data_IF_319004376198
#
_entry.id   IF_319004376198
#
_cell.length_a   1.000
_cell.length_b   1.000
_cell.length_c   1.000
_cell.angle_alpha   90.00
_cell.angle_beta   90.00
_cell.angle_gamma   90.00
#
_symmetry.space_group_name_H-M   'P 1'
#
loop_
_entity.id
_entity.type
_entity.pdbx_description
1 polymer ?
#
# COMPACT_ATOMS: atom_id res chain seq x y z
N UNK A 1 1.95 -20.95 31.61
CA UNK A 1 3.15 -20.40 32.28
C UNK A 1 3.59 -19.01 31.84
N UNK A 2 2.93 -17.86 32.57
CA UNK A 2 3.65 -16.92 32.58
C UNK A 2 5.35 -16.55 32.95
N UNK A 3 6.68 -16.71 31.79
CA UNK A 3 7.65 -16.56 32.48
C UNK A 3 7.96 -15.19 33.06
N UNK A 4 8.09 -15.26 34.22
CA UNK A 4 8.52 -14.57 35.06
C UNK A 4 10.08 -13.64 34.30
N UNK A 5 9.65 -12.59 33.85
CA UNK A 5 10.36 -11.87 33.24
C UNK A 5 11.28 -11.04 34.40
N UNK A 6 12.64 -11.10 34.59
CA UNK A 6 13.47 -10.48 35.28
C UNK A 6 13.34 -9.04 35.57
N UNK A 7 12.87 -8.09 36.19
CA UNK A 7 12.68 -6.74 36.29
C UNK A 7 13.95 -6.25 36.49
N UNK A 8 13.76 -4.26 36.65
CA UNK A 8 15.15 -3.54 36.86
C UNK A 8 15.06 -3.45 37.85
N UNK A 9 14.30 -3.71 39.20
CA UNK A 9 14.39 -4.12 40.52
C UNK A 9 14.85 -4.94 41.01
N UNK A 10 15.24 -6.29 40.24
CA UNK A 10 15.41 -7.61 41.17
C UNK A 10 17.08 -7.23 40.67
N UNK A 11 17.68 -6.89 39.29
CA UNK A 11 18.63 -6.56 39.00
C UNK A 11 19.40 -5.74 40.35
N UNK A 12 18.55 -4.68 40.44
CA UNK A 12 18.95 -3.43 41.74
C UNK A 12 19.00 -4.01 42.84
N UNK A 13 18.27 -5.23 43.23
CA UNK A 13 18.69 -5.92 44.67
C UNK A 13 19.73 -6.42 44.75
N UNK A 14 20.04 -7.47 43.73
CA UNK A 14 21.03 -8.27 43.62
C UNK A 14 22.39 -7.72 43.74
N UNK A 15 22.38 -6.77 43.21
CA UNK A 15 23.59 -5.61 43.30
C UNK A 15 23.44 -4.68 44.14
N UNK A 16 22.09 -4.37 45.04
CA UNK A 16 22.53 -3.74 46.13
C UNK A 16 22.34 -1.94 45.78
N UNK A 17 21.97 -1.76 44.73
CA UNK A 17 21.99 -0.62 44.13
C UNK A 17 20.29 0.04 43.94
N UNK A 18 19.82 1.10 43.94
CA UNK A 18 18.94 1.85 43.30
C UNK A 18 18.18 1.33 41.86
N UNK A 19 16.78 1.09 41.36
CA UNK A 19 16.71 1.03 40.42
C UNK A 19 16.74 1.97 39.30
N UNK A 20 17.60 3.20 39.71
CA UNK A 20 17.97 4.50 38.97
C UNK A 20 19.48 4.37 38.47
N UNK A 21 20.05 3.79 39.40
CA UNK A 21 21.39 3.59 38.68
C UNK A 21 21.63 2.43 38.04
N UNK A 22 20.26 1.18 38.39
CA UNK A 22 20.58 0.06 37.20
C UNK A 22 19.93 0.69 36.01
N UNK A 23 19.11 1.11 35.94
CA UNK A 23 18.48 2.09 34.43
C UNK A 23 19.85 3.41 33.86
N UNK A 24 20.81 3.94 35.04
CA UNK A 24 21.37 4.82 34.36
C UNK A 24 22.76 3.92 33.75
N UNK A 25 22.75 2.91 34.62
CA UNK A 25 24.06 2.23 33.84
C UNK A 25 23.88 1.26 32.91
N UNK A 26 22.59 0.89 32.55
CA UNK A 26 22.43 0.13 31.42
C UNK A 26 22.30 1.17 30.01
N UNK A 27 22.41 2.68 30.26
CA UNK A 27 22.42 3.58 29.50
C UNK A 27 23.54 4.25 29.17
N UNK A 28 24.76 3.29 30.06
CA UNK A 28 26.24 4.48 29.76
C UNK A 28 25.98 5.91 30.15
N UNK A 29 25.05 6.46 31.22
CA UNK A 29 25.12 7.27 31.57
C UNK A 29 26.49 8.19 32.24
N UNK A 30 27.31 9.18 32.09
CA UNK A 30 28.12 9.50 32.65
C UNK A 30 28.53 9.24 33.76
N UNK A 31 27.41 9.64 34.86
CA UNK A 31 28.18 9.85 36.17
C UNK A 31 27.82 8.42 36.64
N UNK A 32 27.67 7.39 36.38
CA UNK A 32 27.82 6.18 37.00
C UNK A 32 29.51 5.42 36.59
N UNK A 33 29.94 4.77 37.34
CA UNK A 33 31.19 4.13 37.57
C UNK A 33 31.20 2.93 36.12
N UNK A 34 32.78 3.28 35.80
CA UNK A 34 32.46 1.94 34.51
C UNK A 34 32.62 0.42 35.32
N UNK A 35 32.64 0.62 36.64
CA UNK A 35 32.48 -0.97 37.20
C UNK A 35 31.29 -1.69 37.99
N UNK A 36 30.36 -0.44 37.68
CA UNK A 36 28.92 -0.31 38.10
C UNK A 36 28.03 -0.57 36.82
N UNK A 37 28.69 -0.30 35.87
CA UNK A 37 27.89 -0.30 33.95
C UNK A 37 28.56 -1.58 33.48
N UNK A 38 29.35 -2.50 34.14
CA UNK A 38 30.08 -3.54 33.94
C UNK A 38 29.09 -4.57 34.57
N UNK A 39 29.07 -4.55 35.48
CA UNK A 39 28.18 -5.41 36.60
C UNK A 39 26.83 -5.67 36.82
N UNK A 40 25.87 -4.26 36.30
CA UNK A 40 24.86 -4.07 36.13
C UNK A 40 24.59 -4.62 34.27
N UNK A 41 25.06 -4.61 33.58
CA UNK A 41 25.21 -5.48 31.97
C UNK A 41 25.57 -7.08 31.95
N UNK A 42 26.47 -7.52 32.82
CA UNK A 42 26.77 -8.75 32.90
C UNK A 42 25.41 -9.49 33.78
N UNK A 43 24.99 -8.92 34.86
CA UNK A 43 23.83 -9.49 35.63
C UNK A 43 22.49 -9.45 34.64
N UNK A 44 22.60 -8.52 34.00
CA UNK A 44 21.26 -7.99 32.92
C UNK A 44 21.28 -9.19 31.99
N UNK A 45 22.17 -9.39 31.33
CA UNK A 45 22.52 -10.75 30.25
C UNK A 45 22.09 -11.96 30.83
N UNK A 46 23.05 -12.04 32.16
CA UNK A 46 22.52 -13.42 33.01
C UNK A 46 20.86 -13.93 33.28
N UNK A 47 20.30 -12.77 33.32
CA UNK A 47 18.92 -12.75 33.89
C UNK A 47 18.16 -12.94 32.60
N UNK A 48 19.16 -12.76 31.85
CA UNK A 48 17.91 -12.54 30.21
C UNK A 48 16.67 -11.50 30.78
N UNK A 49 17.34 -10.28 31.31
CA UNK A 49 16.44 -8.85 31.50
C UNK A 49 16.45 -8.08 30.32
N UNK A 50 15.37 -8.17 29.58
CA UNK A 50 14.82 -6.95 28.70
C UNK A 50 14.10 -6.13 28.92
N UNK A 51 14.33 -4.70 28.80
CA UNK A 51 13.81 -3.44 29.14
C UNK A 51 12.44 -3.73 28.84
N UNK A 52 11.68 -3.57 29.85
CA UNK A 52 10.01 -3.24 29.84
C UNK A 52 9.64 -2.24 28.86
N UNK A 53 9.39 -2.23 27.31
CA UNK A 53 8.89 -1.21 26.34
C UNK A 53 7.82 -0.32 26.56
N UNK A 54 7.13 -1.40 27.30
CA UNK A 54 5.62 -0.56 27.96
C UNK A 54 6.20 0.90 29.18
N UNK A 55 7.26 0.08 29.86
CA UNK A 55 7.56 1.62 30.79
C UNK A 55 8.33 2.18 30.35
N UNK A 56 9.28 2.44 29.00
CA UNK A 56 9.85 2.97 28.55
C UNK A 56 8.71 4.29 27.75
N UNK A 57 8.04 3.30 27.14
CA UNK A 57 7.06 4.38 26.07
C UNK A 57 5.97 4.95 26.96
N UNK A 58 5.98 4.66 28.04
CA UNK A 58 5.36 5.93 29.30
C UNK A 58 6.28 7.25 29.52
N UNK A 59 7.50 6.88 29.42
CA UNK A 59 8.71 7.21 29.85
C UNK A 59 8.61 8.52 28.49
N UNK A 60 8.48 8.03 27.48
CA UNK A 60 9.13 9.02 26.37
C UNK A 60 7.74 9.20 25.79
N UNK A 61 6.61 9.13 26.25
CA UNK A 61 5.30 9.37 25.70
C UNK A 61 5.00 8.66 23.60
N UNK A 62 5.73 7.54 23.94
CA UNK A 62 6.63 6.88 22.39
C UNK A 62 6.26 5.84 22.53
N UNK A 63 5.27 5.01 21.62
CA UNK A 63 5.97 3.39 22.05
C UNK A 63 7.33 2.99 20.60
N UNK A 64 7.63 3.76 19.70
CA UNK A 64 8.45 2.92 18.76
C UNK A 64 7.89 2.62 17.34
N UNK A 65 6.50 2.25 17.54
CA UNK A 65 5.30 1.31 16.76
C UNK A 65 4.63 2.20 15.92
N UNK A 66 4.36 1.74 14.68
CA UNK A 66 3.19 2.53 13.66
C UNK A 66 2.65 1.46 13.32
N UNK A 67 0.99 1.73 13.23
CA UNK A 67 0.93 0.73 12.46
C UNK A 67 0.32 0.69 10.43
N UNK A 68 0.31 -0.59 10.02
CA UNK A 68 0.39 -0.45 8.62
C UNK A 68 -1.27 -1.19 8.29
N UNK A 69 -2.55 -0.57 8.26
CA UNK A 69 -3.36 -1.34 7.22
C UNK A 69 -3.58 -1.16 6.02
N UNK A 70 -3.71 -2.22 5.45
CA UNK A 70 -3.81 -2.89 4.07
C UNK A 70 -5.09 -3.92 3.47
N UNK A 71 -5.69 -3.52 2.39
CA UNK A 71 -6.59 -4.20 1.91
C UNK A 71 -5.58 -6.06 1.98
N UNK A 72 -5.42 -6.34 1.06
CA UNK A 72 -5.22 -7.91 0.82
C UNK A 72 -3.30 -7.47 1.19
N UNK A 73 -2.64 -8.52 2.22
CA UNK A 73 -1.00 -9.07 1.53
C UNK A 73 -0.35 -9.55 0.39
N UNK A 74 -1.13 -10.27 -0.34
CA UNK A 74 -1.24 -11.58 -1.63
C UNK A 74 -0.92 -10.06 -2.56
N UNK A 75 -0.96 -9.31 -3.40
CA UNK A 75 -1.00 -8.29 -3.89
C UNK A 75 0.66 -7.62 -4.17
N UNK A 76 1.18 -8.01 -4.94
CA UNK A 76 2.53 -8.14 -5.33
C UNK A 76 2.88 -6.55 -5.15
N UNK A 77 1.98 -5.22 -5.35
CA UNK A 77 1.76 -3.95 -4.82
C UNK A 77 2.27 -3.89 -3.67
N UNK A 78 1.20 -4.43 -3.14
CA UNK A 78 0.83 -4.16 -1.65
C UNK A 78 2.80 -4.83 -0.76
N UNK A 79 3.35 -6.35 -1.22
CA UNK A 79 4.39 -6.32 -0.35
C UNK A 79 5.61 -5.71 -1.07
N UNK A 80 5.47 -5.00 -1.63
CA UNK A 80 7.04 -3.94 -2.48
C UNK A 80 6.57 -2.36 -1.35
N UNK A 81 5.06 -2.14 -1.35
CA UNK A 81 5.03 -1.07 -0.38
C UNK A 81 5.49 -1.29 1.44
N UNK A 82 5.34 -2.81 1.53
CA UNK A 82 5.50 -3.20 2.96
C UNK A 82 7.12 -3.71 2.87
N UNK A 83 7.68 -3.42 2.00
CA UNK A 83 8.86 -3.72 1.81
C UNK A 83 9.80 -2.13 2.17
N UNK A 84 8.91 -0.76 1.25
CA UNK A 84 9.32 0.21 1.48
C UNK A 84 9.04 0.87 3.04
N UNK A 85 8.59 0.42 3.23
CA UNK A 85 7.78 0.88 4.50
C UNK A 85 8.91 -0.07 5.37
N UNK A 86 9.21 -0.62 5.74
CA UNK A 86 9.88 -1.50 7.09
C UNK A 86 11.35 -0.81 6.92
N UNK A 87 12.00 -1.01 5.65
CA UNK A 87 13.47 -0.33 5.35
C UNK A 87 13.21 1.08 5.94
N UNK A 88 12.67 2.09 5.89
CA UNK A 88 12.61 3.49 6.91
C UNK A 88 12.07 3.09 8.01
N UNK A 89 10.76 2.60 8.31
CA UNK A 89 10.83 2.57 10.40
C UNK A 89 12.09 1.82 10.69
N UNK A 90 12.74 0.70 10.27
CA UNK A 90 13.60 0.22 10.87
C UNK A 90 15.53 1.45 10.89
N UNK A 91 14.88 1.70 9.23
CA UNK A 91 16.10 3.16 9.90
C UNK A 91 16.42 3.91 11.01
N UNK A 92 15.13 4.03 11.31
CA UNK A 92 14.37 5.06 12.49
C UNK A 92 14.38 4.68 13.82
N UNK A 93 14.38 3.32 13.71
CA UNK A 93 14.32 2.86 15.04
C UNK A 93 12.75 2.56 15.39
N UNK A 94 11.88 2.13 14.50
CA UNK A 94 10.42 1.57 14.52
C UNK A 94 9.86 0.31 14.29
N UNK A 95 8.95 -0.34 15.31
CA UNK A 95 8.72 -1.45 14.30
C UNK A 95 7.10 -0.89 13.79
N UNK A 96 7.03 -1.98 13.03
CA UNK A 96 5.60 -1.98 12.51
C UNK A 96 4.99 -3.21 12.78
N UNK A 97 3.76 -2.87 12.81
CA UNK A 97 2.70 -3.87 12.96
C UNK A 97 1.53 -3.61 11.69
N UNK A 98 1.97 -4.89 10.94
CA UNK A 98 1.06 -4.93 9.47
C UNK A 98 -0.67 -5.66 10.31
N UNK A 99 -1.58 -4.97 9.64
CA UNK A 99 -2.86 -6.00 9.58
C UNK A 99 -3.60 -5.58 7.97
N UNK A 100 -4.18 -6.64 7.79
CA UNK A 100 -5.43 -7.08 6.53
C UNK A 100 -6.41 -7.08 6.50
N UNK A 101 -7.36 -6.10 6.17
CA UNK A 101 -8.45 -6.16 6.41
C UNK A 101 -9.22 -6.89 5.50
N UNK A 102 -9.21 -7.65 4.35
CA UNK A 102 -9.38 -8.43 3.41
C UNK A 102 -10.78 -7.76 2.77
N UNK A 103 -10.20 -6.82 2.37
CA UNK A 103 -11.77 -5.70 1.67
C UNK A 103 -12.77 -5.81 2.74
N UNK A 104 -12.72 -5.69 4.05
CA UNK A 104 -14.19 -5.37 5.00
C UNK A 104 -13.95 -4.37 5.72
N UNK A 105 -14.62 -3.77 5.58
CA UNK A 105 -15.10 -1.96 6.56
C UNK A 105 -14.64 -2.83 8.24
N UNK A 106 -15.38 -3.95 8.84
CA UNK A 106 -15.58 -4.06 9.89
C UNK A 106 -13.88 -4.61 10.05
N UNK A 107 -13.22 -5.19 9.68
CA UNK A 107 -12.18 -5.71 10.23
C UNK A 107 -11.01 -4.39 9.76
N UNK A 108 -11.32 -3.51 9.38
CA UNK A 108 -10.40 -2.15 9.02
C UNK A 108 -10.98 -1.56 10.39
N UNK A 109 -11.94 -1.06 11.06
CA UNK A 109 -12.16 -0.95 11.62
C UNK A 109 -11.67 -1.38 13.52
N UNK A 110 -11.86 -2.54 13.51
CA UNK A 110 -11.65 -3.79 14.05
C UNK A 110 -9.84 -3.55 14.80
N UNK A 111 -9.39 -3.42 13.41
CA UNK A 111 -7.55 -3.28 13.38
C UNK A 111 -7.06 -1.80 13.85
N UNK A 112 -8.03 -0.80 13.59
CA UNK A 112 -7.74 0.40 14.20
C UNK A 112 -7.89 0.21 15.55
N UNK A 113 -8.94 0.09 15.87
CA UNK A 113 -9.42 -0.31 17.80
C UNK A 113 -8.07 -1.39 18.29
N UNK A 114 -7.86 -2.01 17.78
CA UNK A 114 -6.99 -3.12 18.27
C UNK A 114 -5.50 -2.38 18.21
N UNK A 115 -5.24 -2.00 17.25
CA UNK A 115 -3.86 -0.68 17.43
C UNK A 115 -3.74 0.00 18.22
N UNK A 116 -4.59 0.94 18.15
CA UNK A 116 -4.84 2.10 19.26
C UNK A 116 -4.45 1.73 20.67
N UNK A 117 -5.69 0.24 21.12
CA UNK A 117 -5.17 -0.34 22.20
C UNK A 117 -4.02 -0.76 22.70
N UNK A 118 -2.78 -1.02 21.19
CA UNK A 118 -1.54 -1.37 21.61
C UNK A 118 -0.58 0.14 21.64
N UNK A 119 -1.37 1.36 21.60
CA UNK A 119 -0.26 2.14 21.76
C UNK A 119 0.39 2.56 20.52
N UNK A 120 0.19 2.63 19.60
CA UNK A 120 0.73 3.22 17.96
C UNK A 120 0.79 4.54 18.35
N UNK A 121 1.93 5.01 17.47
CA UNK A 121 2.31 6.32 17.42
C UNK A 121 1.75 6.59 16.41
N UNK A 122 1.07 6.25 15.31
CA UNK A 122 0.46 6.87 14.21
C UNK A 122 0.38 5.45 12.67
N UNK A 123 -0.42 5.54 12.05
CA UNK A 123 -1.14 5.02 11.09
C UNK A 123 -0.59 5.16 9.56
N UNK A 124 -0.14 4.17 9.01
CA UNK A 124 -0.03 4.12 7.22
C UNK A 124 -1.41 3.27 7.05
N UNK A 125 -2.42 3.73 5.79
CA UNK A 125 -3.46 2.73 5.42
C UNK A 125 -3.70 3.19 4.04
N UNK A 126 -4.58 2.31 3.54
CA UNK A 126 -4.55 1.68 2.27
C UNK A 126 -6.15 1.40 2.50
N UNK A 127 -7.08 2.25 2.54
CA UNK A 127 -8.38 1.50 2.90
C UNK A 127 -9.23 0.38 2.20
N UNK A 128 -10.33 -0.19 2.73
CA UNK A 128 -11.10 -1.03 2.07
C UNK A 128 -11.70 -0.58 1.20
N UNK A 129 -11.84 -1.25 -0.38
CA UNK A 129 -13.40 -1.10 -1.05
C UNK A 129 -14.13 -0.97 -0.16
N UNK A 130 -14.57 -1.81 0.63
CA UNK A 130 -16.13 -1.42 1.07
C UNK A 130 -16.29 -0.03 2.16
N UNK A 131 -14.99 0.19 2.14
CA UNK A 131 -15.11 1.83 2.92
C UNK A 131 -15.90 3.24 2.36
N UNK A 132 -17.05 3.29 2.63
CA UNK A 132 -17.74 4.35 2.15
C UNK A 132 -17.43 5.59 2.99
N UNK A 133 -17.61 5.05 4.27
CA UNK A 133 -17.80 6.40 5.42
C UNK A 133 -16.32 6.03 6.60
N UNK A 134 -15.76 7.11 6.47
CA UNK A 134 -14.84 7.80 7.01
C UNK A 134 -14.21 8.12 8.50
N UNK A 135 -15.33 8.22 8.92
CA UNK A 135 -15.35 8.52 10.52
C UNK A 135 -14.56 8.26 11.39
N UNK A 136 -13.92 6.61 11.48
CA UNK A 136 -12.95 5.95 12.44
C UNK A 136 -11.53 6.95 12.27
N UNK A 137 -11.45 7.09 10.79
CA UNK A 137 -10.09 7.75 10.63
C UNK A 137 -10.10 9.35 10.61
N UNK A 138 -11.22 10.17 10.33
CA UNK A 138 -11.46 11.70 10.79
C UNK A 138 -11.64 11.69 12.08
N UNK A 139 -12.28 11.28 12.82
CA UNK A 139 -12.15 11.96 14.75
C UNK A 139 -10.25 11.37 14.85
N UNK A 140 -9.97 10.51 14.70
CA UNK A 140 -8.55 10.43 14.96
C UNK A 140 -7.42 11.49 14.66
N UNK A 141 -7.76 12.08 13.25
CA UNK A 141 -7.51 13.43 12.80
C UNK A 141 -7.59 14.46 13.28
N UNK A 142 -8.91 14.60 13.85
CA UNK A 142 -9.39 15.68 14.02
C UNK A 142 -8.96 15.78 15.77
N UNK A 143 -8.27 14.60 16.48
CA UNK A 143 -7.67 14.66 17.43
C UNK A 143 -5.94 14.91 17.69
N UNK A 144 -5.51 15.38 16.36
CA UNK A 144 -4.17 15.01 16.03
C UNK A 144 -3.81 13.67 15.93
N UNK A 145 -4.23 12.68 15.51
CA UNK A 145 -3.23 11.40 15.87
C UNK A 145 -2.90 11.39 14.30
N UNK A 146 -1.36 10.69 14.31
CA UNK A 146 -0.65 11.32 13.22
C UNK A 146 -1.24 9.56 12.00
N UNK A 147 -1.75 9.93 10.99
CA UNK A 147 -2.11 9.01 9.94
C UNK A 147 -1.93 9.84 8.77
N UNK A 148 -0.94 8.98 7.67
CA UNK A 148 -0.84 9.00 6.30
C UNK A 148 -1.32 7.89 5.16
N UNK A 149 -2.42 8.05 4.61
CA UNK A 149 -2.68 7.36 3.54
C UNK A 149 -2.20 7.76 2.43
N UNK A 150 -2.47 6.39 2.01
CA UNK A 150 -1.75 5.77 0.56
C UNK A 150 -2.38 4.74 -0.65
N UNK A 151 -2.10 5.23 -1.75
CA UNK A 151 -2.84 4.21 -2.92
C UNK A 151 -4.28 4.64 -2.99
N UNK A 152 -5.16 3.89 -1.85
CA UNK A 152 -6.29 4.36 -1.34
C UNK A 152 -6.26 5.33 -0.67
N UNK A 153 -6.95 7.00 -1.06
CA UNK A 153 -6.94 7.58 -0.27
C UNK A 153 -8.51 8.55 -0.45
N UNK A 154 -9.14 8.65 0.98
CA UNK A 154 -10.06 8.93 1.15
C UNK A 154 -10.43 10.51 0.41
N UNK A 155 -10.99 10.84 0.52
CA UNK A 155 -11.89 12.42 0.47
C UNK A 155 -12.42 13.17 1.90
N UNK A 156 -11.31 12.97 2.75
CA UNK A 156 -10.91 13.92 4.07
C UNK A 156 -10.25 15.33 3.46
N UNK A 157 -10.28 16.48 4.12
CA UNK A 157 -9.90 17.57 4.29
C UNK A 157 -8.89 17.23 5.22
N UNK A 158 -7.38 18.22 4.89
CA UNK A 158 -6.27 18.20 5.43
C UNK A 158 -5.64 16.94 5.87
N UNK A 159 -6.48 15.27 5.10
CA UNK A 159 -5.33 14.14 4.92
C UNK A 159 -4.41 14.31 4.28
N UNK A 160 -3.48 13.67 5.27
CA UNK A 160 -1.92 13.68 4.51
C UNK A 160 -2.02 12.19 3.50
N UNK A 161 -1.62 12.59 1.84
CA UNK A 161 -1.56 11.44 0.90
C UNK A 161 -0.30 10.98 0.47
N UNK A 162 0.14 9.67 0.15
CA UNK A 162 0.66 9.38 -1.28
C UNK A 162 -0.24 8.67 -2.19
N UNK A 163 0.28 9.24 -3.20
CA UNK A 163 -0.50 8.51 -4.17
C UNK A 163 -0.01 8.44 -5.42
N UNK A 164 0.10 7.83 -6.88
CA UNK A 164 0.63 7.49 -7.65
C UNK A 164 -0.20 8.07 -8.70
N UNK A 165 0.47 8.69 -9.84
CA UNK A 165 -0.76 9.73 -11.12
C UNK A 165 -1.37 8.32 -11.60
N UNK A 166 -2.15 7.77 -11.59
CA UNK A 166 -3.64 6.96 -11.92
C UNK A 166 -3.86 7.51 -13.30
N UNK A 167 -4.16 8.74 -13.60
CA UNK A 167 -4.78 9.53 -15.02
C UNK A 167 -3.87 9.24 -15.60
N UNK A 168 -2.42 9.70 -15.21
CA UNK A 168 -1.38 9.84 -16.25
C UNK A 168 -1.03 8.15 -16.87
N UNK A 169 -1.12 7.43 -15.78
CA UNK A 169 -0.60 6.28 -16.19
C UNK A 169 -1.83 5.16 -17.39
N UNK A 170 -2.99 5.63 -16.94
CA UNK A 170 -3.98 5.27 -17.65
C UNK A 170 -3.83 5.93 -19.28
N UNK A 171 -3.67 6.87 -18.72
CA UNK A 171 -3.28 8.15 -20.03
C UNK A 171 -2.53 7.59 -21.12
N UNK A 172 -1.18 7.12 -20.70
CA UNK A 172 -0.03 6.97 -21.42
C UNK A 172 -0.59 5.02 -22.11
N UNK A 173 -1.30 4.42 -21.19
CA UNK A 173 -1.28 2.96 -21.39
C UNK A 173 -2.68 3.23 -22.47
N UNK A 174 -3.52 3.47 -22.37
CA UNK A 174 -4.17 4.08 -23.51
C UNK A 174 -4.29 4.21 -24.99
N UNK A 175 -3.40 5.85 -24.81
CA UNK A 175 -2.88 6.15 -25.79
C UNK A 175 -2.07 5.37 -26.97
N UNK A 176 -0.55 4.29 -25.64
CA UNK A 176 -0.12 3.55 -26.37
C UNK A 176 -0.66 2.48 -27.53
N UNK A 177 -1.77 1.72 -26.62
CA UNK A 177 -2.91 0.82 -27.75
C UNK A 177 -3.78 1.45 -29.18
N UNK A 178 -3.85 3.11 -28.52
CA UNK A 178 -4.35 3.68 -29.92
C UNK A 178 -3.19 3.92 -31.02
N UNK A 179 -1.92 4.09 -30.56
CA UNK A 179 -0.80 3.80 -31.06
C UNK A 179 -0.57 2.82 -32.20
N UNK A 180 -0.80 1.80 -31.47
CA UNK A 180 -0.69 0.61 -32.37
C UNK A 180 -1.88 0.09 -32.96
N UNK A 181 -2.56 0.84 -33.40
CA UNK A 181 -3.02 0.94 -34.45
C UNK A 181 -5.21 0.31 -33.67
N UNK A 182 -4.68 0.22 -32.33
CA UNK A 182 -6.50 -0.15 -31.91
C UNK A 182 -7.58 0.89 -32.35
N UNK A 183 -8.66 0.53 -31.94
CA UNK A 183 -10.12 1.36 -31.88
C UNK A 183 -11.03 0.87 -30.88
N UNK A 184 -10.80 -0.31 -30.94
CA UNK A 184 -12.56 -0.63 -29.57
C UNK A 184 -11.55 -0.87 -28.50
N UNK A 185 -11.47 -0.05 -27.87
CA UNK A 185 -10.41 -0.77 -26.49
C UNK A 185 -11.47 -0.49 -25.50
N UNK A 186 -11.43 -2.12 -25.12
CA UNK A 186 -12.66 -2.10 -23.70
C UNK A 186 -11.62 -1.67 -22.43
N UNK A 187 -12.29 -1.00 -21.32
CA UNK A 187 -11.83 -0.86 -20.39
C UNK A 187 -12.45 -1.53 -18.59
N UNK A 188 -11.61 -2.37 -19.08
CA UNK A 188 -12.04 -3.61 -17.65
C UNK A 188 -11.97 -2.61 -16.20
N UNK A 189 -12.61 -1.76 -15.91
CA UNK A 189 -12.70 -1.36 -14.56
C UNK A 189 -12.62 -1.42 -13.22
N UNK A 190 -11.70 -1.20 -12.30
CA UNK A 190 -11.95 -1.78 -10.74
C UNK A 190 -13.70 -0.69 -10.01
N UNK A 191 -13.74 -0.82 -9.11
CA UNK A 191 -14.82 -0.61 -8.42
C UNK A 191 -14.79 0.44 -8.19
N UNK A 192 -16.28 1.19 -8.80
CA UNK A 192 -16.43 2.87 -9.12
C UNK A 192 -16.50 4.11 -7.94
N UNK A 193 -16.23 3.31 -6.93
CA UNK A 193 -16.66 3.99 -5.40
C UNK A 193 -15.27 4.23 -5.13
N UNK A 194 -13.58 4.13 -5.70
CA UNK A 194 -12.62 3.45 -5.65
C UNK A 194 -11.94 5.02 -6.13
N UNK A 195 -11.19 6.26 -5.71
CA UNK A 195 -10.62 7.52 -6.14
C UNK A 195 -9.72 7.08 -7.72
N UNK A 196 -9.00 5.89 -7.08
CA UNK A 196 -8.19 5.14 -8.34
C UNK A 196 -8.70 4.93 -9.37
N UNK A 197 -9.67 4.38 -9.34
CA UNK A 197 -10.30 3.66 -10.37
C UNK A 197 -10.91 5.20 -11.15
N UNK A 198 -11.29 6.13 -10.81
CA UNK A 198 -12.21 7.36 -11.47
C UNK A 198 -10.95 7.48 -12.50
N UNK A 199 -9.58 7.95 -11.59
CA UNK A 199 -8.74 8.65 -11.85
C UNK A 199 -8.12 7.57 -13.10
N UNK A 200 -8.77 6.61 -13.23
CA UNK A 200 -7.87 5.23 -14.35
C UNK A 200 -9.02 5.60 -15.48
N UNK A 201 -10.13 5.75 -14.70
CA UNK A 201 -11.12 6.15 -16.08
C UNK A 201 -11.01 7.37 -17.24
N UNK A 202 -11.06 8.20 -16.13
CA UNK A 202 -10.78 9.60 -16.37
C UNK A 202 -9.37 9.57 -17.48
N UNK A 203 -8.60 8.81 -17.22
CA UNK A 203 -7.35 9.10 -18.50
C UNK A 203 -7.63 8.01 -19.33
N UNK A 204 -8.12 7.20 -19.36
CA UNK A 204 -8.87 6.15 -20.28
C UNK A 204 -9.40 7.24 -21.60
N UNK A 205 -10.37 7.80 -20.88
CA UNK A 205 -11.56 8.47 -21.57
C UNK A 205 -10.71 10.02 -22.16
N UNK A 206 -9.85 10.05 -21.46
CA UNK A 206 -8.78 11.74 -22.23
C UNK A 206 -8.18 11.14 -23.46
N UNK A 207 -7.74 9.80 -23.41
CA UNK A 207 -6.91 9.58 -24.29
C UNK A 207 -7.77 8.67 -25.64
N UNK A 208 -8.78 8.46 -25.64
CA UNK A 208 -9.73 7.91 -26.47
C UNK A 208 -9.92 9.76 -27.35
N UNK A 209 -10.37 10.63 -26.87
CA UNK A 209 -10.41 12.16 -27.09
C UNK A 209 -9.58 12.64 -27.91
N UNK A 210 -8.30 12.86 -27.23
CA UNK A 210 -7.16 12.94 -27.71
C UNK A 210 -6.86 12.89 -29.40
N UNK A 211 -7.68 11.18 -29.53
CA UNK A 211 -7.12 10.87 -30.44
C UNK A 211 -8.25 10.81 -31.43
N UNK A 212 -9.28 10.89 -31.33
CA UNK A 212 -10.85 11.42 -31.83
C UNK A 212 -11.41 9.93 -31.75
N UNK A 213 -11.20 9.33 -31.19
CA UNK A 213 -11.67 7.95 -30.89
C UNK A 213 -13.29 8.51 -30.04
N UNK A 214 -14.35 8.20 -30.17
CA UNK A 214 -15.92 8.28 -29.56
C UNK A 214 -15.47 7.48 -28.71
N UNK A 215 -16.15 8.18 -27.44
CA UNK A 215 -16.11 7.08 -25.72
C UNK A 215 -17.65 6.59 -25.87
N UNK A 216 -17.56 5.23 -25.79
CA UNK A 216 -19.01 4.46 -25.36
C UNK A 216 -18.97 4.24 -23.95
N UNK A 217 -20.15 4.31 -23.26
CA UNK A 217 -20.12 3.63 -21.91
C UNK A 217 -19.96 2.11 -21.65
N UNK A 218 -20.44 1.89 -23.12
CA UNK A 218 -20.81 0.33 -23.02
C UNK A 218 -19.37 -0.65 -23.20
N UNK A 219 -17.80 0.29 -23.30
CA UNK A 219 -17.01 -0.22 -23.16
C UNK A 219 -16.45 -0.27 -22.03
N UNK A 220 -16.88 0.05 -21.09
CA UNK A 220 -16.41 0.20 -19.85
C UNK A 220 -16.72 -1.05 -18.55
N UNK A 221 -15.94 -1.81 -18.18
CA UNK A 221 -17.15 -2.86 -18.28
C UNK A 221 -16.32 -2.86 -15.98
N UNK A 222 -17.25 -2.79 -15.02
CA UNK A 222 -16.93 -2.98 -13.62
C UNK A 222 -16.56 -4.34 -13.18
N UNK A 223 -15.14 -4.43 -12.95
CA UNK A 223 -14.34 -5.62 -12.35
C UNK A 223 -14.75 -5.68 -10.81
N UNK A 224 -15.62 -5.85 -10.05
CA UNK A 224 -15.55 -5.46 -8.60
C UNK A 224 -14.64 -6.06 -7.93
N UNK A 225 -14.09 -7.55 -7.84
CA UNK A 225 -13.26 -8.38 -7.56
C UNK A 225 -11.61 -8.32 -7.83
N UNK A 226 -12.20 -7.82 -9.33
CA UNK A 226 -10.46 -7.68 -9.72
C UNK A 226 -9.73 -8.89 -9.80
N UNK A 227 -9.94 -9.75 -9.82
CA UNK A 227 -9.47 -11.28 -10.22
C UNK A 227 -9.48 -11.34 -11.71
N UNK A 228 -8.64 -12.85 -11.49
CA UNK A 228 -8.86 -13.10 -13.03
C UNK A 228 -9.82 -14.02 -13.65
N UNK A 229 -10.47 -14.64 -13.04
CA UNK A 229 -11.71 -15.40 -12.86
C UNK A 229 -12.89 -14.41 -13.47
N UNK A 230 -12.61 -13.23 -12.11
CA UNK A 230 -14.33 -12.30 -12.77
C UNK A 230 -13.99 -12.13 -13.89
N UNK A 231 -12.55 -11.13 -14.20
CA UNK A 231 -12.36 -10.80 -15.62
C UNK A 231 -12.04 -11.55 -16.99
N UNK A 232 -12.22 -12.86 -16.68
CA UNK A 232 -12.21 -14.35 -17.42
C UNK A 232 -13.72 -13.95 -18.10
N UNK A 233 -14.89 -14.58 -17.01
CA UNK A 233 -15.91 -14.62 -17.67
C UNK A 233 -16.52 -13.68 -17.69
N UNK A 234 -16.44 -11.72 -17.34
CA UNK A 234 -16.98 -10.75 -18.02
C UNK A 234 -16.25 -10.88 -19.70
N UNK A 235 -14.86 -11.10 -20.08
CA UNK A 235 -14.13 -10.86 -21.03
C UNK A 235 -14.93 -12.15 -22.07
N UNK A 236 -15.26 -13.32 -21.33
CA UNK A 236 -15.73 -14.19 -22.32
C UNK A 236 -17.94 -13.98 -22.41
N UNK A 237 -18.36 -13.33 -21.92
CA UNK A 237 -19.17 -12.63 -22.09
C UNK A 237 -19.47 -11.42 -23.39
N UNK A 238 -18.65 -10.54 -23.38
CA UNK A 238 -18.43 -9.49 -24.15
C UNK A 238 -18.06 -9.96 -25.44
N UNK A 239 -16.90 -11.27 -25.46
CA UNK A 239 -16.66 -11.68 -26.24
C UNK A 239 -17.44 -12.82 -27.75
N UNK A 240 -18.36 -13.03 -26.96
CA UNK A 240 -19.96 -13.54 -26.76
C UNK A 240 -20.91 -13.19 -27.68
N UNK A 241 -21.53 -11.91 -27.12
CA UNK A 241 -22.60 -11.41 -27.21
C UNK A 241 -22.72 -10.23 -27.96
N UNK A 242 -20.99 -9.42 -27.64
CA UNK A 242 -21.09 -8.16 -28.49
C UNK A 242 -21.17 -7.98 -29.93
N UNK A 243 -21.86 -7.89 -31.02
CA UNK A 243 -21.60 -7.41 -32.07
C UNK A 243 -20.53 -6.64 -33.01
N UNK A 244 -19.90 -5.47 -32.33
CA UNK A 244 -18.40 -4.94 -32.49
C UNK A 244 -17.65 -5.15 -30.84
N UNK A 245 -17.00 -6.53 -31.55
CA UNK A 245 -16.09 -6.83 -30.60
C UNK A 245 -14.71 -5.58 -30.29
N UNK A 246 -14.01 -6.02 -29.31
CA UNK A 246 -12.71 -5.23 -28.86
C UNK A 246 -12.13 -5.83 -29.95
N UNK A 247 -10.97 -5.12 -30.06
CA UNK A 247 -9.81 -4.63 -30.61
C UNK A 247 -8.63 -5.21 -29.82
N UNK A 248 -9.04 -3.87 -28.12
CA UNK A 248 -8.18 -4.13 -27.31
C UNK A 248 -8.50 -4.06 -25.84
N UNK A 249 -7.69 -4.35 -24.83
CA UNK A 249 -8.44 -4.41 -23.52
C UNK A 249 -7.19 -3.82 -22.88
N UNK A 250 -7.71 -2.65 -22.00
CA UNK A 250 -6.81 -1.85 -20.66
C UNK A 250 -8.00 -2.22 -19.38
N UNK A 251 -6.58 -3.03 -18.66
CA UNK A 251 -7.27 -3.01 -17.75
C UNK A 251 -7.12 -2.71 -16.73
N UNK A 252 -7.80 -2.34 -15.36
CA UNK A 252 -7.51 -1.35 -14.23
C UNK A 252 -6.42 -2.52 -13.28
N UNK A 253 -5.83 -3.61 -12.98
CA UNK A 253 -4.69 -4.23 -12.92
C UNK A 253 -4.08 -5.33 -13.33
N UNK A 254 -3.41 -6.23 -13.12
CA UNK A 254 -2.77 -7.13 -14.20
C UNK A 254 -3.29 -8.40 -13.80
N UNK A 255 -4.37 -8.54 -12.97
CA UNK A 255 -4.74 -9.84 -12.63
C UNK A 255 -6.31 -10.40 -13.36
N UNK A 256 -6.76 -9.26 -13.51
CA UNK A 256 -8.05 -8.28 -14.46
C UNK A 256 -7.59 -8.65 -16.02
N UNK A 257 -6.08 -7.96 -16.24
CA UNK A 257 -5.72 -8.32 -17.42
C UNK A 257 -4.99 -10.47 -17.74
N UNK A 258 -4.87 -10.57 -17.09
CA UNK A 258 -4.44 -12.67 -16.90
C UNK A 258 -6.17 -12.87 -17.29
N UNK A 259 -7.05 -12.27 -16.75
CA UNK A 259 -8.33 -12.71 -17.23
C UNK A 259 -8.90 -13.10 -18.82
N UNK A 260 -8.54 -11.59 -19.16
CA UNK A 260 -8.97 -11.09 -19.96
C UNK A 260 -7.89 -12.26 -21.31
N UNK A 261 -6.67 -12.07 -21.36
CA UNK A 261 -5.67 -13.45 -22.02
C UNK A 261 -6.37 -14.63 -21.60
N UNK A 262 -6.69 -15.11 -20.33
CA UNK A 262 -7.31 -16.56 -20.84
C UNK A 262 -8.59 -16.60 -21.32
N UNK A 263 -9.29 -15.70 -21.32
CA UNK A 263 -10.92 -15.31 -22.25
C UNK A 263 -10.34 -15.73 -23.77
N UNK A 264 -9.38 -14.74 -24.09
CA UNK A 264 -8.44 -14.54 -25.02
C UNK A 264 -8.22 -16.30 -26.03
N UNK A 265 -7.61 -16.62 -24.89
CA UNK A 265 -7.13 -17.93 -25.28
C UNK A 265 -8.05 -19.39 -25.47
N UNK A 266 -9.14 -19.33 -24.76
CA UNK A 266 -10.21 -20.20 -25.03
C UNK A 266 -11.15 -19.49 -26.29
N UNK A 267 -10.91 -18.57 -26.32
CA UNK A 267 -11.64 -18.21 -27.84
C UNK A 267 -10.84 -18.53 -29.22
N UNK A 268 -9.73 -18.84 -28.67
CA UNK A 268 -8.42 -18.63 -29.90
C UNK A 268 -8.13 -17.73 -30.64
N UNK A 269 -7.99 -16.58 -29.74
CA UNK A 269 -7.98 -15.40 -30.41
C UNK A 269 -6.22 -15.66 -29.93
N UNK A 270 -5.32 -14.16 -31.20
CA UNK A 270 -4.16 -14.34 -30.64
C UNK A 270 -4.02 -12.83 -30.26
N UNK A 271 -3.08 -12.67 -29.02
CA UNK A 271 -2.45 -11.43 -28.44
C UNK A 271 -0.91 -11.64 -29.06
N UNK A 272 -0.90 -10.34 -29.97
CA UNK A 272 -1.42 -9.18 -29.78
C UNK A 272 -2.05 -8.83 -30.88
N UNK A 273 -2.04 -9.76 -32.27
CA UNK A 273 -2.49 -9.75 -33.42
C UNK A 273 -4.14 -9.65 -33.64
N UNK A 274 -4.65 -10.23 -32.53
CA UNK A 274 -6.08 -10.01 -32.78
C UNK A 274 -6.75 -8.62 -31.61
N UNK A 275 -6.33 -9.57 -30.16
CA UNK A 275 -6.64 -8.68 -29.49
C UNK A 275 -5.48 -7.70 -28.60
N UNK A 276 -5.28 -6.79 -28.63
CA UNK A 276 -4.67 -5.91 -27.76
C UNK A 276 -4.52 -6.10 -25.98
N UNK A 277 -3.67 -6.20 -25.13
CA UNK A 277 -3.79 -6.29 -23.39
C UNK A 277 -2.76 -4.95 -22.89
N UNK A 278 -2.99 -4.63 -21.88
CA UNK A 278 -2.70 -3.54 -21.12
C UNK A 278 -3.11 -3.85 -19.72
N UNK A 279 -2.40 -4.09 -18.37
CA UNK A 279 -2.51 -4.09 -17.17
C UNK A 279 -2.07 -2.77 -16.43
N UNK A 280 -2.19 -2.88 -15.01
CA UNK A 280 -1.63 -1.66 -14.23
C UNK A 280 -1.40 -2.50 -13.01
N UNK A 281 -0.04 -2.11 -12.29
CA UNK A 281 0.96 -2.54 -11.45
C UNK A 281 1.91 -3.42 -11.60
N UNK A 282 2.25 -3.74 -12.74
CA UNK A 282 3.39 -4.52 -13.33
C UNK A 282 3.98 -5.93 -12.18
N UNK A 283 2.83 -6.65 -11.64
CA UNK A 283 3.90 -7.92 -11.17
C UNK A 283 4.77 -8.37 -11.82
N UNK A 284 5.43 -9.33 -11.01
CA UNK A 284 6.62 -10.02 -11.81
C UNK A 284 6.08 -11.28 -12.45
N UNK A 285 4.96 -11.45 -12.88
CA UNK A 285 4.54 -12.32 -13.51
C UNK A 285 4.38 -12.27 -15.54
N UNK A 286 4.54 -10.04 -15.00
CA UNK A 286 4.07 -9.93 -16.68
C UNK A 286 4.68 -10.42 -17.58
N UNK A 287 6.32 -10.23 -17.20
CA UNK A 287 7.65 -10.80 -17.56
C UNK A 287 7.38 -12.73 -18.34
N UNK A 288 6.95 -13.32 -17.31
CA UNK A 288 6.57 -14.68 -17.39
C UNK A 288 5.14 -15.62 -18.29
N UNK A 289 4.68 -14.40 -18.39
CA UNK A 289 3.24 -14.72 -19.36
C UNK A 289 3.69 -15.00 -20.94
N UNK A 290 3.01 -15.69 -21.68
CA UNK A 290 3.46 -15.50 -23.19
C UNK A 290 2.15 -15.72 -24.03
N UNK A 291 1.70 -14.32 -24.98
CA UNK A 291 2.85 -13.50 -24.53
C UNK A 291 2.87 -12.53 -23.20
N UNK A 292 4.47 -11.67 -23.23
CA UNK A 292 4.26 -11.12 -21.93
C UNK A 292 3.66 -9.75 -21.78
N UNK A 293 2.55 -9.45 -20.43
CA UNK A 293 2.14 -8.43 -20.76
C UNK A 293 2.84 -7.58 -20.25
N UNK A 294 2.16 -6.19 -21.10
CA UNK A 294 2.51 -4.33 -20.73
C UNK A 294 1.65 -4.03 -19.83
N UNK A 295 2.30 -3.53 -18.87
CA UNK A 295 1.49 -2.76 -17.49
C UNK A 295 2.32 -1.42 -16.81
N UNK A 296 1.14 -0.61 -16.54
CA UNK A 296 1.91 0.34 -15.62
C UNK A 296 2.26 0.18 -14.62
N UNK A 297 3.65 0.78 -14.39
CA UNK A 297 4.63 0.34 -13.08
C UNK A 297 4.34 1.21 -12.33
N UNK A 298 3.73 0.86 -10.95
CA UNK A 298 3.71 1.43 -9.58
C UNK A 298 4.86 1.17 -8.83
N UNK A 299 5.12 2.70 -8.30
CA UNK A 299 6.86 2.52 -7.63
C UNK A 299 6.16 2.17 -6.01
N UNK A 300 5.70 0.80 -6.09
CA UNK A 300 5.13 0.37 -4.51
C UNK A 300 6.78 0.85 -3.53
N UNK A 301 7.51 0.43 -3.70
CA UNK A 301 8.87 0.34 -2.49
C UNK A 301 8.83 1.95 -2.39
N UNK A 302 8.97 2.86 -3.42
CA UNK A 302 9.20 4.52 -3.31
C UNK A 302 7.56 4.89 -2.60
N UNK A 303 6.52 4.48 -2.57
CA UNK A 303 5.34 5.03 -1.52
C UNK A 303 5.35 4.80 -0.35
N UNK A 304 5.72 3.24 0.49
CA UNK A 304 6.10 2.73 1.46
C UNK A 304 7.08 3.42 2.00
N UNK A 305 8.24 3.32 1.20
CA UNK A 305 8.96 4.52 1.76
C UNK A 305 8.97 5.82 2.06
N UNK A 306 7.99 6.88 1.44
CA UNK A 306 7.48 8.53 1.41
C UNK A 306 6.95 8.40 2.27
N UNK A 307 5.56 7.39 1.93
CA UNK A 307 4.41 7.67 3.41
C UNK A 307 5.24 7.19 4.69
N UNK A 308 5.85 6.21 4.91
CA UNK A 308 7.12 6.39 6.04
C UNK A 308 7.17 7.43 6.74
N UNK A 309 8.44 8.16 5.79
CA UNK A 309 9.08 9.23 5.70
C UNK A 309 8.14 10.15 6.34
N UNK A 310 7.05 10.83 5.91
CA UNK A 310 6.26 11.92 6.20
C UNK A 310 5.46 11.42 7.35
N UNK A 311 4.85 9.92 7.97
CA UNK A 311 4.41 9.73 9.04
C UNK A 311 5.19 9.93 9.86
N UNK A 312 6.58 9.36 10.47
CA UNK A 312 7.71 9.47 11.34
C UNK A 312 7.80 11.05 11.21
N UNK A 313 7.62 12.02 10.72
CA UNK A 313 8.51 13.55 10.37
C UNK A 313 7.10 13.97 11.21
N UNK A 314 5.85 13.79 10.34
CA UNK A 314 4.34 14.45 11.69
C UNK A 314 4.57 13.60 13.26
N UNK A 315 4.50 12.53 13.34
CA UNK A 315 5.71 12.07 14.98
C UNK A 315 6.10 12.87 15.75
N UNK A 316 7.39 13.07 14.86
CA UNK A 316 8.38 14.02 15.38
C UNK A 316 8.53 15.15 15.48
N UNK A 317 7.27 15.41 14.94
CA UNK A 317 7.04 17.05 15.02
C UNK A 317 7.96 18.12 13.95
N UNK A 318 8.63 17.15 13.05
CA UNK A 318 9.63 17.86 12.31
C UNK A 318 8.72 18.27 11.21
N UNK A 319 7.54 18.59 10.72
CA UNK A 319 6.32 18.80 9.45
C UNK A 319 4.92 19.22 10.04
N UNK A 320 4.45 20.31 9.84
CA UNK A 320 2.75 20.60 10.70
C UNK A 320 2.28 20.33 9.17
N UNK A 321 1.46 19.36 9.24
CA UNK A 321 0.34 18.66 8.37
C UNK A 321 -0.44 19.84 7.64
N UNK A 322 -0.44 21.03 8.76
CA UNK A 322 -1.78 22.45 7.94
C UNK A 322 -0.75 23.08 7.41
N UNK A 323 0.36 23.41 7.54
CA UNK A 323 1.33 24.20 6.27
C UNK A 323 2.24 23.03 5.21
N UNK A 324 1.78 22.05 5.35
CA UNK A 324 2.57 20.98 4.13
C UNK A 324 1.81 20.85 3.02
N UNK A 325 2.22 20.49 2.15
CA UNK A 325 1.19 19.70 0.57
C UNK A 325 0.64 18.42 1.15
N UNK A 326 -0.34 18.62 1.31
CA UNK A 326 -1.13 17.64 1.68
C UNK A 326 -1.11 16.30 0.62
N UNK A 327 -0.75 16.29 -0.72
CA UNK A 327 -1.18 15.06 -1.37
C UNK A 327 0.26 14.83 -2.13
N UNK A 328 0.91 13.40 -2.27
CA UNK A 328 2.27 13.24 -2.86
C UNK A 328 2.15 12.22 -3.88
N UNK A 329 2.60 13.20 -4.89
CA UNK A 329 2.17 11.67 -6.39
C UNK A 329 3.62 11.78 -7.02
N UNK A 330 3.71 9.83 -6.95
CA UNK A 330 4.62 9.21 -7.74
C UNK A 330 4.06 9.17 -8.88
N UNK A 331 5.39 9.39 -10.10
CA UNK A 331 5.37 9.32 -11.33
C UNK A 331 4.91 7.44 -11.36
N UNK A 332 4.31 7.08 -12.51
CA UNK A 332 3.91 5.74 -13.34
C UNK A 332 4.72 5.55 -14.35
N UNK A 333 5.36 4.26 -14.52
CA UNK A 333 5.54 4.30 -16.20
C UNK A 333 5.05 2.83 -16.85
N UNK A 334 4.91 2.74 -17.78
CA UNK A 334 4.21 2.51 -19.20
C UNK A 334 5.53 1.15 -19.59
N UNK A 335 5.46 0.13 -18.79
CA UNK A 335 6.08 -0.64 -19.62
C UNK A 335 5.91 -2.15 -20.74
N UNK A 336 6.31 -1.52 -21.77
CA UNK A 336 5.33 -1.63 -23.25
C UNK A 336 6.24 -3.34 -23.60
N UNK A 337 5.03 -4.31 -23.59
CA UNK A 337 5.78 -6.02 -23.98
C UNK A 337 5.18 -6.19 -24.95
N UNK A 338 5.77 -7.76 -25.61
CA UNK A 338 4.42 -8.27 -26.73
C UNK A 338 3.14 -8.44 -26.57
N UNK A 339 2.06 -8.02 -25.46
CA UNK A 339 0.74 -8.30 -25.41
C UNK A 339 -0.15 -7.39 -25.91
N UNK A 340 0.71 -6.08 -26.37
CA UNK A 340 -0.15 -4.95 -26.63
C UNK A 340 0.69 -4.61 -28.16
N UNK A 341 2.00 -4.84 -28.22
CA UNK A 341 2.75 -4.47 -29.84
C UNK A 341 2.05 -5.44 -31.39
N UNK A 342 1.45 -4.90 -32.01
CA UNK A 342 1.03 -5.07 -33.19
C UNK A 342 2.58 -5.39 -34.14
N UNK A 343 2.84 -6.45 -34.61
CA UNK A 343 4.15 -6.72 -35.67
C UNK A 343 3.52 -6.65 -36.46
#
# INVERSE_FOLDING_TARGET
MKLEQATIKDIARELNVSSSTVSRALKDYPGISDETKRKVKELAEKMNYRPNAIALSLRKSRSFTIGVIIPEVVHFFFSTVISGIEEVAFSRGYNVILTQTNEKLAREKSSVDTMLSNQIDGFLVSYSKETTDFNHFSRLLDQGFPIVFFDRVPEIEDSVNVVVDDFKGSYEASKHLILQGYRRIYHISGPVQLKISKERLRGYQAALEDHGIKFENSWVIECPRGDENEAKEITLEILKTNSEKPDAFFCHNDMAAVGVMMACKEMGLKIPQDIGVVGFSNWQFCTMLDPSLSSVAQPGFKMGAKATEILLDIIEKKINTKETQNTFVLDTELLVRKSSVKI
#
